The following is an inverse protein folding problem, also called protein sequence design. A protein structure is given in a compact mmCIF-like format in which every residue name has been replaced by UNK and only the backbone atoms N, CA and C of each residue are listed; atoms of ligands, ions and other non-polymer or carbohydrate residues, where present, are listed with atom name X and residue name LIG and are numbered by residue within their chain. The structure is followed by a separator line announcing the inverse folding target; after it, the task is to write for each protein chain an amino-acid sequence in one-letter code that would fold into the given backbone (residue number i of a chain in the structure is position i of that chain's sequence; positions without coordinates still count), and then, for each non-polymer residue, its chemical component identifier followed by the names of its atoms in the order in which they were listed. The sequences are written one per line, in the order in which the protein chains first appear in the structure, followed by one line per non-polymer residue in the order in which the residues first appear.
data_IF_093234455025
#
_entry.id   IF_093234455025
#
_cell.length_a   1.000
_cell.length_b   1.000
_cell.length_c   1.000
_cell.angle_alpha   90.00
_cell.angle_beta   90.00
_cell.angle_gamma   90.00
#
_symmetry.space_group_name_H-M   'P 1'
#
loop_
_entity.id
_entity.type
_entity.pdbx_description
1 polymer ?
#
# COMPACT_ATOMS: atom_id res chain seq x y z
N UNK A 1 -1.05 23.88 4.48
CA UNK A 1 -1.69 22.74 3.65
C UNK A 1 -1.02 21.83 3.29
N UNK A 2 -1.42 20.52 4.14
CA UNK A 2 -0.64 19.00 3.36
C UNK A 2 -1.90 18.37 2.28
N UNK A 3 -1.64 18.70 1.17
CA UNK A 3 -2.42 18.12 -0.23
C UNK A 3 -2.48 16.18 0.19
N UNK A 4 -3.36 15.94 0.80
CA UNK A 4 -3.65 14.67 0.46
C UNK A 4 -3.90 13.76 -0.38
N UNK A 5 -2.56 13.60 -0.83
CA UNK A 5 -2.43 12.95 -2.22
C UNK A 5 -2.37 10.95 -2.47
N UNK A 6 -1.99 11.11 -1.03
CA UNK A 6 -2.55 9.36 -0.74
C UNK A 6 -4.16 9.29 -1.09
N UNK A 7 -4.44 7.94 -1.90
CA UNK A 7 -5.85 7.16 -2.29
C UNK A 7 -5.83 5.77 -2.68
N UNK A 8 -7.17 5.30 -1.89
CA UNK A 8 -7.69 3.88 -2.69
C UNK A 8 -8.60 4.19 -3.65
N UNK A 9 -8.54 4.01 -4.41
CA UNK A 9 -10.34 3.75 -5.91
C UNK A 9 -10.34 2.18 -5.89
N UNK A 10 -11.16 2.01 -6.13
CA UNK A 10 -12.11 0.68 -6.75
C UNK A 10 -12.67 0.98 -7.71
N UNK A 11 -12.47 -0.16 -8.83
CA UNK A 11 -12.80 -0.19 -9.95
C UNK A 11 -13.66 -1.19 -10.39
N UNK A 12 -14.66 -1.44 -11.24
CA UNK A 12 -15.21 -2.49 -11.76
C UNK A 12 -15.76 -2.03 -13.20
N UNK A 13 -15.54 -3.26 -13.93
CA UNK A 13 -15.36 -3.23 -15.88
C UNK A 13 -17.12 -3.34 -15.97
N UNK A 14 -17.76 -2.39 -16.20
CA UNK A 14 -19.23 -2.72 -16.84
C UNK A 14 -19.06 -4.15 -17.56
N UNK A 15 -18.27 -4.65 -18.73
CA UNK A 15 -18.52 -5.25 -19.46
C UNK A 15 -17.71 -6.90 -19.56
N UNK A 16 -16.77 -6.82 -18.17
CA UNK A 16 -15.63 -7.67 -18.08
C UNK A 16 -15.56 -8.01 -16.25
N UNK A 17 -16.31 -9.27 -15.95
CA UNK A 17 -16.38 -9.92 -14.43
C UNK A 17 -15.24 -9.45 -13.52
N UNK A 18 -14.35 -8.32 -13.60
CA UNK A 18 -13.02 -8.17 -13.04
C UNK A 18 -13.35 -6.82 -12.23
N UNK A 19 -13.08 -6.53 -11.25
CA UNK A 19 -12.50 -5.81 -10.07
C UNK A 19 -11.00 -5.29 -9.91
N UNK A 20 -11.08 -4.17 -9.96
CA UNK A 20 -9.70 -3.74 -9.93
C UNK A 20 -9.43 -2.48 -8.51
N UNK A 21 -8.59 -2.13 -8.31
CA UNK A 21 -8.05 -1.37 -7.12
C UNK A 21 -6.63 -0.78 -7.41
N UNK A 22 -6.75 0.79 -7.50
CA UNK A 22 -5.51 1.85 -7.81
C UNK A 22 -5.34 2.10 -5.97
N UNK A 23 -4.07 2.02 -6.12
CA UNK A 23 -3.56 2.66 -4.75
C UNK A 23 -2.75 3.70 -4.67
N UNK A 24 -2.70 4.80 -3.95
CA UNK A 24 -1.73 5.86 -4.24
C UNK A 24 -1.62 5.69 -3.00
N UNK A 25 -0.06 6.27 -2.78
CA UNK A 25 0.62 6.15 -1.00
C UNK A 25 2.16 7.73 -1.56
N UNK A 26 1.24 8.76 -1.64
CA UNK A 26 2.64 9.66 -1.42
C UNK A 26 3.17 10.23 0.14
N UNK A 27 2.01 11.19 0.35
CA UNK A 27 1.89 11.98 1.87
C UNK A 27 2.11 10.65 2.43
N UNK A 28 1.58 9.45 2.68
CA UNK A 28 1.32 8.33 3.73
C UNK A 28 3.09 7.60 3.54
N UNK A 29 3.39 7.32 2.49
CA UNK A 29 4.90 7.06 1.84
C UNK A 29 5.69 7.65 2.80
N UNK A 30 6.06 9.40 2.28
CA UNK A 30 6.57 10.26 2.95
C UNK A 30 6.98 10.65 4.19
N UNK A 31 5.84 10.14 5.10
CA UNK A 31 5.70 10.12 6.42
C UNK A 31 6.36 8.54 6.89
N UNK A 32 5.98 7.29 6.32
CA UNK A 32 6.45 6.19 7.00
C UNK A 32 8.33 6.25 6.12
N UNK A 33 8.87 6.55 5.25
CA UNK A 33 10.10 7.05 5.16
C UNK A 33 10.48 8.12 6.35
N UNK A 34 10.28 9.24 6.13
CA UNK A 34 10.88 9.89 7.11
C UNK A 34 11.63 9.19 8.31
N UNK A 35 10.40 8.34 9.08
CA UNK A 35 10.76 7.99 10.48
C UNK A 35 11.45 6.96 10.89
N UNK A 36 12.21 6.21 9.82
CA UNK A 36 13.67 5.87 9.22
C UNK A 36 14.43 5.89 8.52
N UNK A 37 15.72 6.02 7.97
CA UNK A 37 16.96 6.33 7.24
C UNK A 37 16.68 4.76 6.67
N UNK A 38 16.19 4.33 5.70
CA UNK A 38 16.50 2.87 4.77
C UNK A 38 17.49 3.66 3.70
N UNK A 39 18.13 2.38 3.30
CA UNK A 39 18.87 2.51 2.08
C UNK A 39 17.76 2.72 0.66
N UNK A 40 17.86 3.49 0.25
CA UNK A 40 17.28 3.30 -1.18
C UNK A 40 16.57 2.19 -1.49
N UNK A 41 17.39 0.93 -2.02
CA UNK A 41 17.11 -0.26 -2.24
C UNK A 41 15.62 -0.60 -0.96
N UNK A 42 15.90 -1.06 -0.31
CA UNK A 42 15.09 -0.91 1.15
C UNK A 42 13.48 0.14 1.51
N UNK A 43 13.86 1.42 1.08
CA UNK A 43 12.50 2.33 0.73
C UNK A 43 11.69 1.63 -0.19
N UNK A 44 12.15 1.39 -1.03
CA UNK A 44 12.20 0.72 -2.68
C UNK A 44 10.83 -1.09 -2.25
N UNK A 45 11.64 -1.70 -1.60
CA UNK A 45 10.76 -2.88 -1.36
C UNK A 45 9.78 -2.72 -0.28
N UNK A 46 9.96 -1.66 0.74
CA UNK A 46 9.10 -1.59 1.99
C UNK A 46 7.39 -0.33 1.07
N UNK A 47 7.96 0.29 0.43
CA UNK A 47 6.99 0.80 -0.14
C UNK A 47 6.03 0.24 -1.39
N UNK A 48 6.71 -0.56 -1.83
CA UNK A 48 6.25 -1.76 -2.58
C UNK A 48 5.26 -2.76 -2.05
N UNK A 49 5.52 -3.35 -0.88
CA UNK A 49 5.08 -3.88 0.39
C UNK A 49 3.70 -3.21 0.94
N UNK A 50 4.02 -2.15 1.40
CA UNK A 50 2.88 -1.38 1.49
C UNK A 50 1.53 -1.01 0.70
N UNK A 51 2.19 -0.59 -0.30
CA UNK A 51 0.75 -0.69 -1.60
C UNK A 51 0.56 -1.87 -1.90
N UNK A 52 1.02 -2.94 -1.82
CA UNK A 52 0.70 -4.44 -2.26
C UNK A 52 -0.68 -4.78 -1.05
N UNK A 53 0.38 -4.74 0.12
CA UNK A 53 -0.62 -4.61 1.75
C UNK A 53 -1.86 -4.01 1.61
N UNK A 54 -2.07 -3.06 1.37
CA UNK A 54 -3.28 -1.39 1.25
C UNK A 54 -4.38 -2.47 0.26
N UNK A 55 -3.69 -2.76 -0.94
CA UNK A 55 -4.68 -3.68 -1.96
C UNK A 55 -5.15 -4.92 -1.65
N UNK A 56 -4.49 -5.64 -1.14
CA UNK A 56 -4.92 -6.86 -0.64
C UNK A 56 -6.14 -6.62 0.36
N UNK A 57 -5.89 -5.18 1.41
CA UNK A 57 -6.87 -5.41 2.54
C UNK A 57 -8.11 -4.89 1.84
N UNK A 58 -7.73 -4.06 0.91
CA UNK A 58 -9.34 -3.67 -0.17
C UNK A 58 -10.14 -4.75 -0.09
N UNK A 59 -9.38 -5.96 -0.79
CA UNK A 59 -10.38 -7.22 -1.03
C UNK A 59 -11.17 -7.37 0.26
N UNK A 60 -10.73 -7.63 1.26
CA UNK A 60 -11.06 -8.25 3.09
C UNK A 60 -11.78 -7.50 3.19
N UNK A 61 -13.36 -7.94 3.42
CA UNK A 61 -14.59 -7.66 4.49
C UNK A 61 -13.89 -7.80 6.16
N UNK A 62 -12.21 -7.64 6.20
CA UNK A 62 -11.81 -7.82 7.68
C UNK A 62 -11.93 -6.19 8.14
N UNK A 63 -12.20 -6.39 9.52
CA UNK A 63 -12.85 -5.45 10.59
C UNK A 63 -11.38 -5.33 11.48
N UNK A 64 -10.40 -5.57 10.93
CA UNK A 64 -8.72 -5.99 11.58
C UNK A 64 -7.90 -5.44 11.12
N UNK A 65 -6.24 -5.52 11.94
CA UNK A 65 -5.44 -5.04 11.19
C UNK A 65 -5.02 -6.22 10.53
N UNK A 66 -3.74 -5.97 9.63
CA UNK A 66 -2.71 -6.75 8.63
C UNK A 66 -1.40 -6.04 8.65
N UNK A 67 -0.78 -6.91 9.23
CA UNK A 67 0.51 -7.01 9.62
C UNK A 67 1.12 -7.61 8.61
N UNK A 68 2.11 -7.18 7.67
CA UNK A 68 2.63 -8.24 6.46
C UNK A 68 4.55 -7.96 6.94
N UNK A 69 5.06 -8.59 7.52
CA UNK A 69 6.44 -8.72 7.65
C UNK A 69 6.99 -9.44 6.48
N UNK A 70 8.33 -9.02 6.26
CA UNK A 70 9.03 -9.83 5.47
C UNK A 70 10.00 -10.28 6.69
N UNK A 71 10.23 -11.47 6.59
CA UNK A 71 11.23 -12.07 7.43
C UNK A 71 12.65 -13.03 6.07
N UNK A 72 14.08 -13.20 6.76
CA UNK A 72 14.86 -13.43 5.78
C UNK A 72 15.19 -15.02 6.42
N UNK A 73 15.75 -16.38 5.67
CA UNK A 73 15.81 -17.15 6.55
C UNK A 73 17.28 -16.96 7.24
N UNK A 74 17.27 -17.85 8.36
CA UNK A 74 18.71 -18.00 9.01
C UNK A 74 20.21 -18.51 7.85
#
# INVERSE_FOLDING_TARGET
MVKSSSFMQKFIFDKLPVKGAVVVLDDVWQVIASQRPYPDPLQRIVGELLAANSLLISNLKLDGKIVCQIQDNP
#
